data_IF_052951368784
#
_entry.id   IF_052951368784
#
_cell.length_a   1.000
_cell.length_b   1.000
_cell.length_c   1.000
_cell.angle_alpha   90.00
_cell.angle_beta   90.00
_cell.angle_gamma   90.00
#
_symmetry.space_group_name_H-M   'P 1'
#
loop_
_entity.id
_entity.type
_entity.pdbx_description
1 polymer ?
#
# COMPACT_ATOMS: atom_id res chain seq x y z
N UNK A 1 -23.78 -16.24 -30.33
CA UNK A 1 -22.50 -17.48 -30.36
C UNK A 1 -21.58 -16.83 -30.89
N UNK A 2 -20.76 -15.95 -30.63
CA UNK A 2 -19.68 -15.45 -31.12
C UNK A 2 -18.35 -15.94 -30.52
N UNK A 3 -18.84 -16.30 -29.13
CA UNK A 3 -17.35 -17.34 -28.01
C UNK A 3 -18.06 -18.13 -27.33
N UNK A 4 -18.55 -19.39 -27.49
CA UNK A 4 -19.04 -20.26 -26.92
C UNK A 4 -17.23 -20.95 -26.47
N UNK A 5 -16.67 -20.07 -26.12
CA UNK A 5 -15.26 -20.50 -25.42
C UNK A 5 -14.82 -19.72 -24.69
N UNK A 6 -14.13 -20.00 -23.04
CA UNK A 6 -13.62 -19.07 -22.05
C UNK A 6 -12.59 -18.25 -23.31
N UNK A 7 -12.24 -17.26 -23.64
CA UNK A 7 -11.52 -16.16 -23.31
C UNK A 7 -10.03 -15.79 -22.12
N UNK A 8 -9.38 -16.73 -22.34
CA UNK A 8 -8.58 -16.37 -21.33
C UNK A 8 -7.21 -16.34 -22.00
N UNK A 9 -7.10 -14.52 -21.22
CA UNK A 9 -5.67 -14.15 -21.73
C UNK A 9 -4.37 -14.86 -20.95
N UNK A 10 -3.34 -15.35 -21.93
CA UNK A 10 -2.31 -16.02 -20.73
C UNK A 10 -1.36 -14.82 -20.74
N UNK A 11 -0.60 -15.61 -19.32
CA UNK A 11 0.57 -14.78 -18.15
C UNK A 11 0.95 -13.55 -19.03
N UNK A 12 1.51 -13.46 -20.34
CA UNK A 12 2.24 -12.01 -20.34
C UNK A 12 1.15 -11.28 -20.32
N UNK A 13 -0.07 -11.56 -21.21
CA UNK A 13 -0.98 -9.99 -22.14
C UNK A 13 -1.42 -9.87 -20.70
N UNK A 14 -2.17 -10.99 -19.72
CA UNK A 14 -2.36 -10.40 -18.28
C UNK A 14 -1.09 -9.66 -17.35
N UNK A 15 -0.16 -10.01 -17.36
CA UNK A 15 0.79 -9.22 -16.48
C UNK A 15 1.32 -7.69 -17.07
N UNK A 16 1.48 -7.67 -18.38
CA UNK A 16 1.49 -6.05 -19.11
C UNK A 16 0.55 -5.23 -18.89
N UNK A 17 -0.68 -6.14 -18.99
CA UNK A 17 -2.01 -5.26 -18.63
C UNK A 17 -2.36 -4.79 -17.13
N UNK A 18 -2.12 -5.65 -16.26
CA UNK A 18 -2.69 -5.04 -14.78
C UNK A 18 -1.39 -5.05 -14.16
N UNK A 19 0.09 -5.39 -14.42
CA UNK A 19 0.87 -4.46 -13.74
C UNK A 19 0.76 -2.97 -13.40
N UNK A 20 0.71 -2.09 -14.38
CA UNK A 20 0.89 -0.66 -14.10
C UNK A 20 -0.69 -0.73 -13.31
N UNK A 21 -1.56 -1.19 -13.43
CA UNK A 21 -2.96 -0.72 -12.60
C UNK A 21 -2.42 -0.93 -10.91
N UNK A 22 -1.86 -2.30 -10.89
CA UNK A 22 -1.55 -2.67 -9.57
C UNK A 22 0.05 -1.79 -8.81
N UNK A 23 0.90 -1.15 -9.69
CA UNK A 23 1.83 -0.05 -9.26
C UNK A 23 0.78 0.94 -8.81
N UNK A 24 -0.13 1.62 -9.87
CA UNK A 24 -0.40 3.05 -9.77
C UNK A 24 -1.53 2.89 -8.65
N UNK A 25 -2.17 1.90 -8.41
CA UNK A 25 -3.01 1.89 -6.92
C UNK A 25 -2.22 1.70 -5.67
N UNK A 26 -1.09 0.77 -6.05
CA UNK A 26 -0.82 0.15 -4.61
C UNK A 26 0.16 1.46 -3.83
N UNK A 27 0.75 2.79 -5.50
CA UNK A 27 1.34 3.92 -4.94
C UNK A 27 -0.01 5.15 -4.31
N UNK A 28 -1.22 5.00 -4.82
CA UNK A 28 -1.96 5.96 -4.30
C UNK A 28 -2.79 5.45 -3.00
N UNK A 29 -2.80 4.27 -2.54
CA UNK A 29 -3.46 3.42 -1.75
C UNK A 29 -3.46 4.00 -0.42
N UNK A 30 -1.94 4.14 0.29
CA UNK A 30 -2.48 4.89 1.70
C UNK A 30 -2.60 6.25 1.73
N UNK A 31 -2.09 7.37 0.98
CA UNK A 31 -2.56 8.37 0.56
C UNK A 31 -4.35 8.31 0.68
N UNK A 32 -4.75 8.02 -0.42
CA UNK A 32 -6.62 7.77 -0.41
C UNK A 32 -6.72 7.12 0.98
N UNK A 33 -6.19 5.80 1.33
CA UNK A 33 -6.93 5.22 2.58
C UNK A 33 -7.22 6.11 3.70
N UNK A 34 -6.31 7.48 3.98
CA UNK A 34 -6.35 8.19 4.83
C UNK A 34 -7.00 9.78 4.14
N UNK A 35 -7.42 9.89 3.24
CA UNK A 35 -8.37 10.68 2.95
C UNK A 35 -9.49 11.08 3.02
N UNK A 36 -10.28 11.91 3.57
CA UNK A 36 -11.64 12.15 4.07
C UNK A 36 -12.70 12.43 2.65
N UNK A 37 -13.28 11.79 2.54
CA UNK A 37 -14.24 11.82 1.10
C UNK A 37 -14.83 12.87 0.61
N UNK A 38 -15.27 14.00 1.15
CA UNK A 38 -15.53 15.30 0.90
C UNK A 38 -14.48 16.49 1.20
N UNK A 39 -13.53 16.65 1.36
CA UNK A 39 -12.28 17.33 2.17
C UNK A 39 -11.29 17.11 2.42
N UNK A 40 -10.42 16.43 0.97
CA UNK A 40 -9.30 16.09 0.62
C UNK A 40 -8.58 16.97 0.54
N UNK A 41 -6.96 16.94 1.39
CA UNK A 41 -6.09 17.64 1.18
C UNK A 41 -4.83 16.78 1.12
N UNK A 42 -4.34 16.59 -0.16
CA UNK A 42 -3.15 15.71 -0.63
C UNK A 42 -2.22 15.94 0.57
N UNK A 43 -1.86 17.14 0.72
CA UNK A 43 -0.45 17.80 1.33
C UNK A 43 -0.80 17.24 2.78
N UNK A 44 -1.76 17.23 3.37
CA UNK A 44 -2.39 16.35 5.11
C UNK A 44 -2.34 15.24 5.06
N UNK A 45 -2.86 14.67 3.96
CA UNK A 45 -2.96 12.92 4.28
C UNK A 45 -1.48 12.46 3.68
N UNK A 46 -0.40 12.95 2.90
CA UNK A 46 0.60 12.92 2.54
C UNK A 46 1.67 13.26 3.47
N UNK A 47 1.68 14.03 4.42
CA UNK A 47 2.42 14.48 5.53
C UNK A 47 3.01 13.36 6.74
N UNK A 48 1.66 12.44 7.39
CA UNK A 48 2.50 11.57 8.05
C UNK A 48 2.66 10.46 7.98
N UNK A 49 2.87 10.21 6.23
CA UNK A 49 3.39 9.07 5.29
C UNK A 49 4.49 9.66 4.90
N UNK A 50 5.08 10.84 4.76
CA UNK A 50 6.61 10.99 4.54
C UNK A 50 7.43 9.91 5.02
N UNK A 51 7.81 9.70 5.64
CA UNK A 51 8.72 9.15 6.52
C UNK A 51 8.48 7.34 6.08
N UNK A 52 7.21 7.10 6.22
CA UNK A 52 7.49 5.61 5.68
C UNK A 52 7.98 5.56 4.17
N UNK A 53 7.59 6.51 3.30
CA UNK A 53 8.02 6.31 1.66
C UNK A 53 9.10 6.72 1.70
N UNK A 54 9.78 7.47 2.27
CA UNK A 54 11.59 7.37 2.57
C UNK A 54 11.85 5.99 2.70
N UNK A 55 11.62 5.28 3.87
CA UNK A 55 11.67 4.34 4.27
C UNK A 55 11.51 3.15 3.42
N UNK A 56 10.48 2.78 2.69
CA UNK A 56 9.76 2.33 1.64
C UNK A 56 11.19 2.37 0.62
N UNK A 57 11.72 3.77 0.06
CA UNK A 57 12.04 3.70 -0.85
C UNK A 57 13.91 3.29 -0.47
N UNK A 58 14.23 3.42 0.98
CA UNK A 58 15.50 2.85 1.23
C UNK A 58 15.42 1.59 1.24
N UNK A 59 14.23 0.74 1.60
CA UNK A 59 14.38 -0.73 1.84
C UNK A 59 14.69 -1.22 -0.12
N UNK A 60 13.63 -0.63 -0.69
CA UNK A 60 13.63 -0.80 -1.91
C UNK A 60 15.43 -0.72 -2.98
N UNK A 61 15.96 0.39 -2.48
CA UNK A 61 17.32 0.68 -2.83
C UNK A 61 18.02 -0.29 -2.22
N UNK A 62 17.97 -1.34 -0.64
CA UNK A 62 18.75 -2.13 -0.45
C UNK A 62 18.31 -3.36 -1.24
N UNK A 63 17.60 -3.43 -1.41
CA UNK A 63 16.74 -4.40 -2.49
C UNK A 63 17.97 -4.51 -3.70
N UNK A 64 17.26 -3.66 -4.37
CA UNK A 64 18.27 -3.42 -6.01
C UNK A 64 20.00 -3.73 -5.67
N UNK A 65 20.20 -3.16 -4.24
CA UNK A 65 21.67 -3.34 -4.43
C UNK A 65 22.02 -4.95 -4.09
N UNK A 66 21.38 -5.69 -3.56
CA UNK A 66 21.25 -6.85 -3.15
C UNK A 66 20.97 -7.53 -4.39
N UNK A 67 20.19 -7.61 -4.78
CA UNK A 67 20.02 -8.26 -6.46
C UNK A 67 21.08 -7.71 -7.26
N UNK A 68 21.62 -8.62 -8.31
CA UNK A 68 22.25 -8.56 -9.50
C UNK A 68 21.78 -9.22 -10.52
N UNK A 69 21.52 -8.69 -11.66
CA UNK A 69 20.93 -9.48 -13.05
C UNK A 69 19.73 -9.62 -13.23
N UNK A 70 18.74 -8.52 -11.71
CA UNK A 70 17.01 -9.19 -11.50
C UNK A 70 16.82 -8.22 -12.09
N UNK A 71 15.37 -8.52 -12.17
CA UNK A 71 14.34 -7.15 -12.93
C UNK A 71 13.96 -6.09 -11.80
N UNK A 72 13.81 -4.77 -12.31
CA UNK A 72 13.58 -3.56 -11.40
C UNK A 72 12.17 -4.39 -10.98
N UNK A 73 11.28 -4.45 -11.27
CA UNK A 73 10.37 -4.87 -10.65
C UNK A 73 10.65 -5.83 -9.42
N UNK A 74 11.34 -6.41 -9.37
CA UNK A 74 11.39 -6.66 -7.85
C UNK A 74 11.20 -5.44 -6.30
N UNK A 75 12.35 -4.81 -6.82
CA UNK A 75 12.76 -3.74 -6.07
C UNK A 75 11.40 -2.79 -5.86
N UNK A 76 10.75 -2.71 -6.94
CA UNK A 76 8.99 -1.89 -6.93
C UNK A 76 8.43 -2.54 -6.04
N UNK A 77 8.19 -3.85 -6.94
CA UNK A 77 7.26 -4.58 -5.52
C UNK A 77 7.20 -4.34 -3.62
N UNK A 78 8.61 -4.70 -3.53
CA UNK A 78 9.44 -4.33 -2.56
C UNK A 78 8.60 -2.98 -1.82
N UNK A 79 9.23 -1.89 -2.45
CA UNK A 79 8.79 -0.43 -2.43
C UNK A 79 7.15 -0.25 -2.20
N UNK A 80 6.54 -1.36 -2.97
CA UNK A 80 5.06 -1.15 -2.74
C UNK A 80 4.51 -2.15 -1.74
N UNK A 81 4.68 -3.24 -1.18
CA UNK A 81 4.75 -3.94 -0.41
C UNK A 81 5.33 -2.96 1.49
N UNK A 82 6.37 -2.43 1.34
CA UNK A 82 6.23 -1.37 2.34
C UNK A 82 5.54 -0.37 2.67
N UNK A 83 5.73 -0.08 2.01
CA UNK A 83 4.81 1.73 1.56
C UNK A 83 3.47 1.17 1.79
N UNK A 84 2.51 0.54 1.35
CA UNK A 84 1.44 -0.29 1.60
C UNK A 84 1.01 -0.62 2.97
N UNK A 85 1.93 -1.75 3.51
CA UNK A 85 1.77 -2.00 4.78
C UNK A 85 2.25 -0.99 5.91
N UNK A 86 3.06 -0.12 5.88
CA UNK A 86 3.91 0.82 6.87
C UNK A 86 2.61 2.26 6.94
N UNK A 87 2.12 2.53 5.24
CA UNK A 87 0.99 2.89 5.32
C UNK A 87 -0.61 2.73 5.59
N UNK A 88 -0.98 1.46 5.87
CA UNK A 88 -1.95 0.65 6.94
C UNK A 88 -1.86 1.01 8.59
N UNK A 89 -0.37 0.51 8.63
CA UNK A 89 0.15 0.99 9.99
C UNK A 89 -0.47 2.34 10.79
N UNK A 90 0.11 3.56 9.54
CA UNK A 90 0.15 4.49 9.92
C UNK A 90 -1.76 5.13 10.18
N UNK A 91 -1.63 4.75 9.30
CA UNK A 91 -3.50 5.05 9.21
C UNK A 91 -4.40 4.20 10.48
N UNK A 92 -3.62 2.79 11.14
CA UNK A 92 -4.72 2.60 12.13
C UNK A 92 -4.38 3.64 12.92
N UNK A 93 -3.13 3.85 13.54
CA UNK A 93 -1.83 4.67 14.76
C UNK A 93 -2.47 6.04 14.62
N UNK A 94 -3.26 6.74 13.63
CA UNK A 94 -3.83 7.96 13.20
C UNK A 94 -4.64 8.07 14.21
N UNK A 95 -5.51 7.03 14.40
CA UNK A 95 -6.86 7.14 15.09
C UNK A 95 -6.73 6.76 16.35
N UNK A 96 -5.40 6.71 16.88
CA UNK A 96 -5.07 6.40 18.43
C UNK A 96 -4.90 8.22 18.94
N UNK A 97 -5.04 9.29 18.26
CA UNK A 97 -4.81 10.51 18.79
C UNK A 97 -3.30 10.88 18.90
N UNK A 98 -3.55 11.75 19.80
CA UNK A 98 -1.95 12.62 20.11
C UNK A 98 -2.18 12.67 21.90
N UNK A 99 -0.96 11.58 22.34
CA UNK A 99 -1.21 11.68 23.89
C UNK A 99 -0.69 10.58 24.39
N UNK A 100 -0.98 10.41 25.61
CA UNK A 100 -0.71 9.22 26.91
C UNK A 100 -2.05 8.41 26.49
N UNK A 101 -1.22 6.89 26.52
CA UNK A 101 -2.52 5.70 26.61
C UNK A 101 -2.32 5.64 25.37
N UNK A 102 -2.25 5.71 24.12
CA UNK A 102 -2.19 5.50 23.00
C UNK A 102 -2.34 3.74 23.01
N UNK A 103 -1.63 3.14 23.74
CA UNK A 103 -1.81 1.48 23.49
C UNK A 103 -2.69 1.22 23.83
N UNK A 104 -3.64 1.76 25.31
CA UNK A 104 -4.58 0.92 25.56
C UNK A 104 -5.88 1.65 24.25
N UNK A 105 -5.69 2.63 23.76
CA UNK A 105 -6.73 3.19 22.79
C UNK A 105 -6.78 2.14 20.94
N UNK A 106 -5.93 1.81 21.03
CA UNK A 106 -5.22 0.91 19.80
C UNK A 106 -5.96 -0.65 20.26
N UNK A 107 -5.69 -0.98 21.41
CA UNK A 107 -6.61 -2.49 21.82
C UNK A 107 -8.05 -2.00 22.41
N UNK A 108 -8.69 -0.97 21.99
CA UNK A 108 -10.35 -0.64 22.04
C UNK A 108 -10.51 -0.26 20.62
N UNK A 109 -10.27 -0.23 19.35
CA UNK A 109 -10.45 0.18 18.25
C UNK A 109 -11.47 -0.74 18.01
N UNK A 110 -12.53 -0.29 16.99
CA UNK A 110 -13.21 -0.94 16.59
C UNK A 110 -12.62 -2.46 15.51
N UNK A 111 -13.33 -3.19 15.59
CA UNK A 111 -12.76 -4.82 14.54
C UNK A 111 -12.87 -4.37 12.84
N UNK A 112 -13.50 -3.41 12.52
CA UNK A 112 -13.65 -2.47 10.90
C UNK A 112 -12.06 -2.12 10.93
N UNK A 113 -11.04 -1.34 11.91
CA UNK A 113 -10.57 -0.57 11.95
C UNK A 113 -9.13 -1.38 11.99
N UNK A 114 -8.86 -3.09 12.03
CA UNK A 114 -8.23 -4.24 11.93
C UNK A 114 -8.53 -4.50 10.54
N UNK A 115 -9.85 -4.93 10.67
CA UNK A 115 -10.57 -5.43 9.45
C UNK A 115 -9.69 -4.91 8.25
N UNK A 116 -9.82 -3.57 7.99
CA UNK A 116 -9.01 -2.22 7.35
C UNK A 116 -7.72 -2.73 7.40
N UNK A 117 -7.26 -2.46 8.44
CA UNK A 117 -5.20 -2.49 8.85
C UNK A 117 -4.76 -3.96 7.77
N UNK A 118 -5.66 -5.26 7.88
CA UNK A 118 -4.90 -6.65 7.80
C UNK A 118 -5.37 -6.54 6.06
N UNK A 119 -6.45 -6.09 5.77
CA UNK A 119 -6.86 -6.47 4.39
C UNK A 119 -5.92 -5.24 3.64
N UNK A 120 -5.65 -4.13 3.81
CA UNK A 120 -4.45 -3.57 3.07
C UNK A 120 -3.05 -3.90 3.33
N UNK A 121 -2.31 -4.14 4.69
CA UNK A 121 -1.65 -4.98 4.31
C UNK A 121 -1.28 -6.09 3.81
N UNK A 122 -2.39 -7.30 4.16
CA UNK A 122 -2.15 -8.45 2.52
C UNK A 122 -2.10 -8.31 1.57
N UNK A 123 -2.49 -7.02 0.64
CA UNK A 123 -1.83 -6.25 -0.30
C UNK A 123 -0.85 -5.94 -0.48
N UNK A 124 0.64 -5.48 0.03
CA UNK A 124 1.54 -5.36 0.31
C UNK A 124 2.58 -6.37 1.01
#
# INVERSE_FOLDING_TARGET
>A
MFFDRKLSVGPPFFNMAFTPFMLVLGLVLPVGAMMPWKRAEIKRAFYPLRYAFVLALAIAGLVWVMQTGRSILGPIGVFLAAWVVMGAIIDLASRTGRGGGRWGRLLRLPRADWGKMLSHSGLG
#
